data_IF_208789716916
#
_entry.id   IF_208789716916
#
_cell.length_a   1.000
_cell.length_b   1.000
_cell.length_c   1.000
_cell.angle_alpha   90.00
_cell.angle_beta   90.00
_cell.angle_gamma   90.00
#
_symmetry.space_group_name_H-M   'P 1'
#
loop_
_entity.id
_entity.type
_entity.pdbx_description
1 polymer ?
#
# COMPACT_ATOMS: atom_id res chain seq x y z
N UNK A 1 -6.99 8.21 1.25
CA UNK A 1 -7.52 9.44 2.38
C UNK A 1 -8.33 9.99 2.66
N UNK A 2 -9.60 10.49 3.56
CA UNK A 2 -10.09 11.47 3.41
C UNK A 2 -9.77 12.62 3.27
N UNK A 3 -10.54 13.89 2.86
CA UNK A 3 -9.93 15.66 2.26
C UNK A 3 -9.14 15.88 3.98
N UNK A 4 -10.23 15.48 4.98
CA UNK A 4 -10.04 16.50 5.81
C UNK A 4 -8.84 16.02 6.83
N UNK A 5 -8.58 14.61 6.80
CA UNK A 5 -6.96 13.89 7.11
C UNK A 5 -6.11 14.62 6.67
N UNK A 6 -5.87 14.69 4.98
CA UNK A 6 -4.79 15.29 4.09
C UNK A 6 -4.43 16.44 4.81
N UNK A 7 -5.36 17.20 5.85
CA UNK A 7 -5.08 18.31 6.21
C UNK A 7 -4.03 18.05 7.79
N UNK A 8 -3.72 17.10 8.32
CA UNK A 8 -3.27 16.64 9.64
C UNK A 8 -1.86 16.47 9.26
N UNK A 9 -1.83 15.71 7.47
CA UNK A 9 -0.37 15.89 7.57
C UNK A 9 0.25 17.03 7.59
N UNK A 10 1.75 16.43 8.76
CA UNK A 10 3.07 17.08 8.42
C UNK A 10 3.73 17.76 7.27
N UNK A 11 3.27 19.32 7.52
CA UNK A 11 3.81 20.22 6.16
C UNK A 11 5.67 19.57 5.72
N UNK A 12 6.31 19.57 6.39
CA UNK A 12 7.62 19.52 6.06
C UNK A 12 7.20 17.76 5.22
N UNK A 13 6.83 17.16 5.64
CA UNK A 13 6.85 15.25 4.72
C UNK A 13 5.69 15.65 3.51
N UNK A 14 4.86 16.58 3.53
CA UNK A 14 4.17 16.66 2.46
C UNK A 14 4.91 17.17 1.60
N UNK A 15 6.01 18.21 1.54
CA UNK A 15 6.93 19.24 1.13
C UNK A 15 7.96 18.58 0.67
N UNK A 16 8.40 17.43 1.50
CA UNK A 16 9.60 16.32 1.24
C UNK A 16 8.58 15.47 0.12
N UNK A 17 7.89 14.93 0.02
CA UNK A 17 7.43 14.03 -1.08
C UNK A 17 7.05 14.78 -2.26
N UNK A 18 6.89 16.25 -2.23
CA UNK A 18 6.81 16.53 -3.87
C UNK A 18 7.98 17.04 -3.90
N UNK A 19 9.01 17.31 -3.00
CA UNK A 19 10.21 17.51 -3.99
C UNK A 19 11.24 16.63 -4.36
N UNK A 20 11.15 15.08 -3.78
CA UNK A 20 11.96 14.00 -3.63
C UNK A 20 11.27 13.40 -5.08
N UNK A 21 9.78 13.55 -5.79
CA UNK A 21 9.22 13.20 -7.31
C UNK A 21 9.41 14.28 -8.06
N UNK A 22 10.16 15.47 -7.48
CA UNK A 22 10.55 16.27 -9.02
C UNK A 22 8.94 17.29 -9.28
N UNK A 23 7.91 16.97 -8.25
CA UNK A 23 6.27 17.66 -8.70
C UNK A 23 6.33 19.05 -8.71
N UNK A 24 7.48 19.74 -7.91
CA UNK A 24 7.78 21.39 -8.22
C UNK A 24 8.04 21.99 -9.14
N UNK A 25 8.88 20.56 -9.86
CA UNK A 25 9.86 21.15 -11.10
C UNK A 25 8.41 21.57 -12.27
N UNK A 26 8.83 22.51 -13.00
CA UNK A 26 8.41 23.13 -14.07
C UNK A 26 8.74 22.73 -15.15
N UNK A 27 9.99 22.69 -15.34
CA UNK A 27 10.97 22.23 -16.49
C UNK A 27 11.98 20.66 -15.93
N UNK A 28 11.92 19.87 -17.10
CA UNK A 28 13.16 18.77 -16.53
C UNK A 28 12.49 17.53 -15.81
N UNK A 29 10.90 17.75 -15.69
CA UNK A 29 10.18 16.28 -14.97
C UNK A 29 11.08 15.40 -14.78
N UNK A 30 10.69 14.66 -13.62
CA UNK A 30 11.43 13.09 -14.40
C UNK A 30 10.11 11.86 -14.83
N UNK A 31 11.07 11.60 -15.66
CA UNK A 31 10.16 10.24 -16.66
C UNK A 31 9.77 9.48 -15.34
N UNK A 32 8.79 8.83 -15.76
CA UNK A 32 8.20 7.91 -14.74
C UNK A 32 8.30 6.51 -15.75
N UNK A 33 8.31 5.53 -14.91
CA UNK A 33 8.59 4.79 -15.75
C UNK A 33 7.70 2.78 -14.57
N UNK A 34 7.07 2.00 -15.35
CA UNK A 34 6.42 1.05 -14.63
C UNK A 34 7.21 -0.25 -14.90
N UNK A 35 7.23 -1.42 -14.06
CA UNK A 35 7.97 -2.05 -14.50
C UNK A 35 6.94 -3.34 -15.69
N UNK A 36 7.66 -3.74 -16.75
CA UNK A 36 7.53 -4.62 -17.92
C UNK A 36 6.39 -5.93 -17.27
N UNK A 37 5.30 -6.41 -17.33
CA UNK A 37 4.46 -7.19 -17.01
C UNK A 37 4.36 -7.41 -14.95
N UNK A 38 4.64 -6.20 -14.79
CA UNK A 38 4.23 -5.63 -13.69
C UNK A 38 5.15 -6.11 -12.47
N UNK A 39 4.79 -5.47 -10.88
CA UNK A 39 5.33 -5.72 -10.18
C UNK A 39 5.67 -7.41 -9.74
N UNK A 40 4.45 -8.44 -10.08
CA UNK A 40 5.47 -9.79 -9.81
C UNK A 40 6.45 -10.38 -10.43
N UNK A 41 6.85 -9.31 -11.72
CA UNK A 41 8.19 -10.10 -12.56
C UNK A 41 9.33 -9.75 -11.45
N UNK A 42 9.50 -8.38 -10.70
CA UNK A 42 10.38 -8.23 -9.92
C UNK A 42 10.58 -9.09 -8.27
N UNK A 43 9.21 -9.32 -8.17
CA UNK A 43 9.24 -10.38 -6.63
C UNK A 43 9.83 -11.81 -7.26
N UNK A 44 9.36 -11.77 -8.19
CA UNK A 44 9.58 -13.03 -8.81
C UNK A 44 11.09 -13.44 -8.69
N UNK A 45 11.49 -12.68 -9.44
CA UNK A 45 13.66 -12.32 -9.47
C UNK A 45 13.66 -12.43 -8.02
N UNK A 46 13.48 -11.59 -6.97
CA UNK A 46 13.90 -11.16 -5.98
C UNK A 46 14.12 -12.89 -5.46
N UNK A 47 13.09 -13.27 -5.51
CA UNK A 47 12.64 -14.44 -5.23
C UNK A 47 13.64 -15.39 -5.40
N UNK A 48 13.61 -15.68 -6.64
CA UNK A 48 14.48 -16.75 -6.82
C UNK A 48 16.14 -16.71 -6.83
N UNK A 49 16.12 -15.49 -6.23
CA UNK A 49 17.92 -15.01 -5.61
C UNK A 49 17.95 -15.31 -4.00
N UNK A 50 16.91 -15.88 -3.70
CA UNK A 50 17.20 -15.66 -2.62
C UNK A 50 17.00 -17.29 -1.86
N UNK A 51 18.67 -17.64 -0.87
CA UNK A 51 19.08 -19.48 -1.30
C UNK A 51 18.48 -20.26 0.05
N UNK A 52 18.19 -19.15 0.90
CA UNK A 52 17.04 -19.78 2.14
C UNK A 52 15.25 -20.00 1.68
N UNK A 53 14.71 -21.02 2.55
CA UNK A 53 13.04 -21.03 2.08
C UNK A 53 12.51 -19.74 2.52
N UNK A 54 11.30 -20.11 1.50
CA UNK A 54 10.34 -19.47 1.23
C UNK A 54 9.19 -20.10 1.84
N UNK A 55 8.60 -19.58 3.19
CA UNK A 55 7.51 -20.17 3.67
C UNK A 55 6.27 -19.34 3.32
N UNK A 56 5.48 -19.79 2.56
CA UNK A 56 3.93 -19.23 2.21
C UNK A 56 2.70 -19.30 3.25
N UNK A 57 1.98 -18.18 3.52
CA UNK A 57 0.81 -19.00 3.89
C UNK A 57 1.14 -19.01 5.67
N UNK A 58 2.05 -18.91 6.18
CA UNK A 58 2.93 -19.29 7.47
C UNK A 58 2.55 -17.93 8.47
N UNK A 59 1.80 -17.69 9.24
CA UNK A 59 1.13 -17.00 9.98
C UNK A 59 2.10 -17.25 10.91
N UNK A 60 3.29 -15.98 11.31
CA UNK A 60 3.65 -15.92 12.66
C UNK A 60 3.39 -15.18 13.96
N UNK A 61 2.78 -15.99 14.93
CA UNK A 61 1.66 -15.88 15.83
C UNK A 61 2.99 -15.04 17.05
N UNK A 62 4.09 -15.78 17.61
CA UNK A 62 4.66 -15.01 18.19
C UNK A 62 6.06 -14.78 17.77
N UNK A 63 7.05 -14.11 18.52
CA UNK A 63 8.65 -14.08 18.55
C UNK A 63 9.38 -13.54 19.83
N UNK A 64 9.65 -14.60 20.13
CA UNK A 64 10.18 -14.51 21.72
C UNK A 64 12.07 -14.02 21.37
N UNK A 65 12.34 -13.58 21.91
CA UNK A 65 14.11 -13.27 22.25
C UNK A 65 14.90 -13.78 23.71
N UNK A 66 15.70 -14.63 23.42
CA UNK A 66 16.40 -14.91 24.45
C UNK A 66 17.78 -14.31 23.73
N UNK A 67 18.87 -14.46 25.03
CA UNK A 67 20.07 -13.73 25.17
C UNK A 67 20.97 -13.85 23.51
N UNK A 68 20.76 -15.31 23.03
CA UNK A 68 21.53 -15.43 21.82
C UNK A 68 21.25 -15.66 20.57
N UNK A 69 19.55 -15.54 20.59
CA UNK A 69 18.27 -16.48 19.62
C UNK A 69 17.10 -16.01 19.45
N UNK A 70 16.69 -15.95 18.34
CA UNK A 70 15.07 -15.51 18.36
C UNK A 70 14.22 -16.81 18.10
N UNK A 71 13.76 -16.98 18.60
CA UNK A 71 12.46 -17.93 18.36
C UNK A 71 10.94 -17.47 17.91
N UNK A 72 10.96 -17.94 16.62
CA UNK A 72 9.33 -17.61 15.92
C UNK A 72 8.73 -18.85 16.12
N UNK A 73 7.28 -18.39 16.33
CA UNK A 73 5.81 -19.05 17.06
C UNK A 73 5.27 -19.33 15.45
N UNK A 74 4.91 -20.89 14.89
CA UNK A 74 3.72 -20.82 14.05
C UNK A 74 3.15 -21.29 14.32
N UNK A 75 1.88 -21.44 14.71
CA UNK A 75 1.23 -22.58 14.69
C UNK A 75 1.30 -22.87 16.25
N UNK A 76 1.65 -24.19 16.10
CA UNK A 76 2.73 -24.96 17.17
C UNK A 76 3.75 -25.22 17.07
N UNK A 77 4.19 -25.08 16.15
CA UNK A 77 6.10 -25.25 15.64
C UNK A 77 6.99 -23.82 15.94
N UNK A 78 8.22 -24.04 16.33
CA UNK A 78 8.91 -22.90 16.70
C UNK A 78 9.92 -23.38 15.48
N UNK A 79 11.03 -22.10 14.98
CA UNK A 79 12.26 -21.94 14.46
C UNK A 79 12.99 -21.17 15.28
N UNK A 80 13.97 -21.48 15.72
CA UNK A 80 15.32 -20.51 16.08
C UNK A 80 16.37 -20.02 14.78
N UNK A 81 16.98 -18.62 15.03
CA UNK A 81 17.51 -18.37 13.79
C UNK A 81 18.49 -17.07 14.99
N UNK A 82 19.36 -16.83 14.41
CA UNK A 82 20.16 -15.79 15.33
C UNK A 82 19.61 -14.14 14.87
N UNK A 83 19.26 -13.97 13.96
CA UNK A 83 18.69 -12.51 13.96
C UNK A 83 17.00 -12.74 13.22
N UNK A 84 15.98 -11.76 13.40
CA UNK A 84 15.17 -11.37 12.52
C UNK A 84 14.50 -10.37 12.24
N UNK A 85 14.37 -10.02 10.89
CA UNK A 85 13.93 -8.96 10.14
C UNK A 85 12.31 -8.34 10.40
N UNK A 86 11.28 -7.70 10.85
CA UNK A 86 10.29 -7.33 10.75
C UNK A 86 9.99 -6.59 9.71
N UNK A 87 9.29 -6.83 8.80
CA UNK A 87 8.64 -6.71 7.67
C UNK A 87 7.21 -6.56 7.11
N UNK A 88 6.76 -6.15 8.67
CA UNK A 88 5.36 -5.70 8.66
C UNK A 88 5.17 -4.62 9.10
N UNK A 89 3.73 -4.45 9.11
CA UNK A 89 3.26 -3.08 10.10
C UNK A 89 3.53 -2.42 11.22
N UNK A 90 3.80 -2.03 11.75
CA UNK A 90 4.33 -1.48 13.06
C UNK A 90 3.42 -1.83 14.04
N UNK A 91 2.23 -1.82 14.30
CA UNK A 91 1.14 -2.31 14.91
C UNK A 91 1.25 -4.02 14.71
N UNK A 92 1.20 -4.66 13.65
CA UNK A 92 1.56 -5.98 13.70
C UNK A 92 2.94 -6.57 14.27
N UNK A 93 4.00 -5.61 14.36
CA UNK A 93 4.95 -5.77 14.54
C UNK A 93 4.76 -6.19 16.48
N UNK A 94 4.61 -4.88 16.62
CA UNK A 94 4.87 -4.97 18.00
C UNK A 94 3.75 -6.00 18.53
N UNK A 95 2.25 -6.77 17.90
CA UNK A 95 1.55 -7.32 18.39
C UNK A 95 2.35 -9.14 18.74
N UNK A 96 2.91 -9.60 18.09
CA UNK A 96 3.55 -10.50 17.79
C UNK A 96 4.86 -10.47 18.37
N UNK A 97 5.63 -9.31 18.86
CA UNK A 97 6.73 -8.95 19.82
C UNK A 97 6.34 -9.81 21.28
N UNK A 98 7.18 -10.84 21.79
CA UNK A 98 6.59 -11.27 23.04
C UNK A 98 6.78 -10.11 24.46
N UNK A 99 8.29 -9.74 24.62
CA UNK A 99 8.30 -9.00 24.89
C UNK A 99 8.86 -7.89 24.42
N UNK A 100 8.18 -6.74 23.81
CA UNK A 100 9.10 -5.75 23.67
C UNK A 100 9.15 -4.73 24.38
N UNK A 101 10.46 -3.91 24.24
CA UNK A 101 11.49 -3.09 25.54
C UNK A 101 10.48 -1.55 25.30
N UNK A 102 10.67 -1.21 26.11
CA UNK A 102 9.90 0.42 26.20
C UNK A 102 9.84 1.20 25.02
N UNK A 103 11.23 1.32 24.57
CA UNK A 103 11.73 2.11 23.28
C UNK A 103 10.67 1.56 21.83
N UNK A 104 10.56 0.29 21.93
CA UNK A 104 9.92 -0.28 20.68
C UNK A 104 8.22 0.07 20.87
N UNK A 105 8.06 -0.42 22.28
CA UNK A 105 6.29 -0.41 22.54
C UNK A 105 6.18 1.41 22.34
N UNK A 106 7.07 2.24 22.66
CA UNK A 106 6.65 3.88 22.39
C UNK A 106 6.74 4.35 20.99
N UNK A 107 8.17 3.80 20.08
CA UNK A 107 8.20 3.74 18.60
C UNK A 107 6.68 3.09 17.68
N UNK A 108 6.87 2.19 18.35
CA UNK A 108 5.65 1.15 17.12
C UNK A 108 4.32 1.83 17.24
N UNK A 109 3.81 2.02 18.34
CA UNK A 109 2.22 2.34 18.24
C UNK A 109 2.07 3.56 17.91
N UNK A 110 3.33 4.18 17.85
CA UNK A 110 2.26 6.17 17.00
C UNK A 110 2.52 5.79 15.42
N UNK A 111 2.60 4.97 15.07
CA UNK A 111 2.03 4.31 13.85
C UNK A 111 0.56 3.69 13.59
N UNK A 112 -0.15 5.01 13.22
CA UNK A 112 -1.67 4.48 13.10
C UNK A 112 -1.96 4.08 11.35
N UNK A 113 -2.64 3.04 11.76
CA UNK A 113 -3.30 2.35 10.44
C UNK A 113 -4.96 2.99 9.90
N UNK A 114 -5.35 3.29 8.75
CA UNK A 114 -6.49 3.20 8.07
C UNK A 114 -7.15 2.56 7.31
N UNK A 115 -8.27 1.86 7.36
CA UNK A 115 -8.97 1.11 6.17
C UNK A 115 -9.29 1.49 4.86
N UNK A 116 -8.87 0.82 3.82
CA UNK A 116 -8.91 1.30 2.26
C UNK A 116 -9.59 0.35 1.82
N UNK A 117 -10.80 0.69 1.11
CA UNK A 117 -11.26 -0.10 -0.19
C UNK A 117 -11.03 -0.04 -0.97
N UNK A 118 -10.34 -0.88 -1.83
CA UNK A 118 -10.29 -0.95 -3.70
C UNK A 118 -10.90 -1.63 -4.39
N UNK A 119 -11.60 -1.39 -5.70
CA UNK A 119 -12.41 -1.77 -5.99
C UNK A 119 -11.60 -1.66 -7.55
N UNK A 120 -11.36 -3.01 -7.68
CA UNK A 120 -10.84 -3.71 -9.54
C UNK A 120 -12.32 -3.57 -10.68
N UNK A 121 -12.23 -2.75 -11.21
CA UNK A 121 -13.70 -2.84 -12.10
C UNK A 121 -13.49 -2.05 -13.38
N UNK A 122 -14.46 -2.09 -14.41
CA UNK A 122 -14.89 -1.50 -15.84
C UNK A 122 -15.91 -0.70 -15.80
N UNK A 123 -15.63 -0.05 -15.34
CA UNK A 123 -17.30 0.82 -14.34
C UNK A 123 -16.62 2.08 -15.24
N UNK A 124 -16.98 3.01 -16.12
CA UNK A 124 -16.25 4.26 -16.82
C UNK A 124 -17.47 5.41 -15.92
N UNK A 125 -18.53 4.75 -15.05
CA UNK A 125 -19.21 5.96 -14.29
C UNK A 125 -18.19 6.94 -13.24
N UNK A 126 -17.13 6.08 -12.68
CA UNK A 126 -16.08 6.74 -12.36
C UNK A 126 -15.18 7.25 -12.43
N UNK A 127 -15.17 7.48 -13.91
CA UNK A 127 -14.43 8.49 -14.55
C UNK A 127 -14.65 9.73 -14.88
N UNK A 128 -13.73 10.80 -15.01
CA UNK A 128 -14.65 11.90 -15.60
C UNK A 128 -15.09 11.80 -16.79
N UNK A 129 -16.61 12.84 -17.02
CA UNK A 129 -17.42 12.70 -18.17
C UNK A 129 -16.50 12.44 -19.98
N UNK A 130 -15.84 14.00 -19.34
CA UNK A 130 -14.93 13.83 -20.95
C UNK A 130 -13.87 12.62 -20.94
N UNK A 131 -13.77 11.96 -21.46
CA UNK A 131 -12.53 11.48 -22.05
C UNK A 131 -11.18 11.82 -22.59
N UNK A 132 -11.10 13.20 -22.99
CA UNK A 132 -10.17 13.77 -23.11
C UNK A 132 -9.26 14.30 -22.02
N UNK A 133 -10.34 14.08 -20.93
CA UNK A 133 -9.76 14.78 -19.32
C UNK A 133 -9.02 13.36 -18.74
N UNK A 134 -9.20 12.27 -18.96
CA UNK A 134 -9.11 10.77 -18.26
C UNK A 134 -7.28 10.95 -18.59
N UNK A 135 -6.76 10.91 -17.43
CA UNK A 135 -5.00 10.47 -16.60
C UNK A 135 -4.81 9.25 -16.06
N UNK A 136 -3.87 8.88 -15.65
CA UNK A 136 -3.82 7.66 -14.80
C UNK A 136 -4.43 7.79 -13.76
N UNK A 137 -4.47 8.86 -13.45
CA UNK A 137 -4.84 9.12 -11.93
C UNK A 137 -5.96 10.28 -11.77
N UNK A 138 -6.74 9.40 -11.27
CA UNK A 138 -8.37 10.32 -11.56
C UNK A 138 -8.80 10.83 -9.96
N UNK A 139 -8.45 12.53 -9.49
CA UNK A 139 -9.49 12.50 -8.48
C UNK A 139 -10.76 13.02 -8.49
N UNK A 140 -12.15 12.34 -7.71
CA UNK A 140 -13.44 12.58 -7.58
C UNK A 140 -13.59 13.17 -6.69
N UNK A 141 -14.14 13.93 -6.02
CA UNK A 141 -14.51 14.65 -4.87
C UNK A 141 -16.06 15.16 -5.05
N UNK A 142 -16.88 14.51 -4.15
CA UNK A 142 -18.37 14.99 -4.06
C UNK A 142 -18.41 15.32 -2.06
N UNK A 143 -19.36 16.12 -2.16
CA UNK A 143 -18.96 16.56 -1.31
C UNK A 143 -17.86 16.63 -0.39
N UNK A 144 -17.02 16.48 0.86
CA UNK A 144 -16.31 16.46 1.51
C UNK A 144 -15.39 14.83 1.62
N UNK A 145 -15.62 14.49 0.61
CA UNK A 145 -15.09 12.79 0.59
C UNK A 145 -14.46 12.53 -0.79
N UNK A 146 -13.35 11.97 -0.87
CA UNK A 146 -12.51 12.30 -2.38
C UNK A 146 -12.24 10.48 -2.31
N UNK A 147 -12.37 10.41 -3.68
CA UNK A 147 -11.81 8.78 -4.26
C UNK A 147 -10.81 9.09 -5.55
N UNK A 148 -9.85 8.49 -5.74
CA UNK A 148 -9.18 8.17 -6.83
C UNK A 148 -9.46 6.78 -7.43
N UNK A 149 -9.46 7.48 -8.90
CA UNK A 149 -9.85 6.11 -9.92
C UNK A 149 -8.59 6.05 -10.63
N UNK A 150 -7.62 4.90 -10.40
CA UNK A 150 -6.48 4.86 -11.57
C UNK A 150 -7.09 3.87 -12.97
N UNK A 151 -6.67 4.56 -14.00
CA UNK A 151 -6.81 3.98 -15.46
C UNK A 151 -5.65 3.26 -15.52
N UNK A 152 -5.48 1.96 -15.26
CA UNK A 152 -4.75 0.73 -15.60
C UNK A 152 -4.13 0.75 -17.08
N UNK A 153 -4.91 0.98 -17.75
CA UNK A 153 -4.74 0.21 -19.48
C UNK A 153 -3.26 1.43 -19.42
N UNK A 154 -3.48 3.15 -19.16
CA UNK A 154 -3.04 3.96 -19.45
C UNK A 154 -1.65 3.69 -18.09
N UNK A 155 -1.89 3.34 -17.17
CA UNK A 155 -0.69 3.20 -15.88
C UNK A 155 0.17 2.54 -16.47
N UNK A 156 -0.43 1.08 -16.94
CA UNK A 156 0.80 0.12 -16.72
C UNK A 156 0.95 -0.25 -19.10
N UNK A 157 0.49 0.04 -19.59
CA UNK A 157 0.53 0.28 -20.81
C UNK A 157 -0.15 -1.36 -21.35
N UNK A 158 -1.40 -1.30 -21.10
CA UNK A 158 -2.30 -2.26 -20.84
C UNK A 158 -2.51 -2.60 -22.55
N UNK A 159 -2.24 -4.13 -22.91
CA UNK A 159 -2.13 -4.24 -24.71
C UNK A 159 -3.87 -4.88 -24.71
N UNK A 160 -5.09 -3.84 -24.27
CA UNK A 160 -6.50 -4.51 -24.54
C UNK A 160 -7.22 -2.94 -24.86
N UNK A 161 -8.60 -3.34 -25.23
CA UNK A 161 -9.24 -2.87 -25.96
C UNK A 161 -10.46 -2.43 -24.70
N UNK A 162 -10.33 -3.27 -23.67
CA UNK A 162 -11.40 -2.81 -22.37
C UNK A 162 -10.77 -1.89 -21.36
N UNK A 163 -11.40 -1.25 -20.86
CA UNK A 163 -10.64 -0.25 -19.55
C UNK A 163 -10.95 -1.12 -18.21
N UNK A 164 -9.86 -0.83 -17.22
CA UNK A 164 -9.45 -1.16 -16.43
C UNK A 164 -9.32 -0.24 -15.38
N UNK A 165 -9.83 -0.12 -13.91
CA UNK A 165 -10.12 0.69 -13.75
C UNK A 165 -9.53 0.33 -11.92
N UNK A 166 -8.72 0.89 -11.18
CA UNK A 166 -9.09 0.67 -9.12
C UNK A 166 -9.73 1.83 -9.25
N UNK A 167 -10.52 1.50 -8.33
CA UNK A 167 -10.89 2.98 -7.27
C UNK A 167 -11.07 2.71 -5.91
N UNK A 168 -10.21 3.96 -5.29
CA UNK A 168 -9.97 3.38 -4.05
C UNK A 168 -10.89 4.64 -3.16
N UNK A 169 -11.75 4.22 -2.39
CA UNK A 169 -12.74 4.40 -1.32
C UNK A 169 -13.72 5.09 -2.15
N UNK A 170 -14.39 4.42 -3.33
CA UNK A 170 -15.30 5.07 -4.42
C UNK A 170 -16.01 6.39 -3.36
N UNK A 171 -16.96 7.05 -4.13
CA UNK A 171 -17.77 8.05 -3.75
C UNK A 171 -19.02 7.89 -4.83
N UNK A 172 -19.17 7.36 -5.45
CA UNK A 172 -20.35 6.51 -5.66
C UNK A 172 -20.30 4.90 -5.91
N UNK A 173 -21.24 4.40 -5.82
CA UNK A 173 -21.33 2.84 -5.80
C UNK A 173 -20.94 2.58 -7.84
N UNK A 174 -20.14 1.59 -7.38
CA UNK A 174 -19.63 1.06 -8.34
C UNK A 174 -21.06 -0.01 -8.99
N UNK A 175 -21.22 -0.33 -10.16
CA UNK A 175 -21.84 -1.01 -10.82
C UNK A 175 -21.18 -2.48 -10.70
N UNK A 176 -22.60 -3.38 -10.08
CA UNK A 176 -21.77 -4.60 -9.85
C UNK A 176 -21.25 -5.26 -10.05
N UNK A 177 -22.04 -5.49 -11.53
CA UNK A 177 -21.72 -6.25 -12.94
C UNK A 177 -20.59 -5.87 -13.63
N UNK A 178 -20.30 -4.67 -13.39
CA UNK A 178 -18.06 -4.29 -13.70
C UNK A 178 -17.33 -4.60 -12.81
N UNK A 179 -17.81 -5.04 -11.59
CA UNK A 179 -16.89 -5.62 -10.29
C UNK A 179 -16.04 -6.42 -10.81
N UNK A 180 -14.90 -6.85 -10.89
CA UNK A 180 -14.20 -7.74 -10.83
C UNK A 180 -13.30 -8.52 -9.84
N UNK A 181 -12.83 -7.62 -8.81
CA UNK A 181 -12.34 -7.58 -7.38
C UNK A 181 -12.41 -6.76 -6.42
N UNK A 182 -13.06 -6.56 -5.14
CA UNK A 182 -12.58 -6.05 -3.73
C UNK A 182 -11.84 -6.10 -3.24
N UNK A 183 -10.91 -5.80 -2.62
CA UNK A 183 -9.88 -5.98 -1.97
C UNK A 183 -9.43 -4.27 -0.77
N UNK A 184 -9.47 -5.16 0.53
CA UNK A 184 -9.41 -4.35 1.75
C UNK A 184 -7.94 -4.11 1.87
N UNK A 185 -7.39 -2.71 1.90
CA UNK A 185 -6.55 -2.54 2.48
C UNK A 185 -6.64 -1.85 3.63
N UNK A 186 -5.25 -2.39 4.50
CA UNK A 186 -4.79 -1.46 5.49
C UNK A 186 -3.37 -0.37 5.28
N UNK A 187 -3.79 0.94 5.46
CA UNK A 187 -2.53 1.91 4.87
C UNK A 187 -2.25 2.85 6.29
N UNK A 188 -0.96 3.04 6.29
CA UNK A 188 -0.17 4.32 7.00
C UNK A 188 -0.90 5.44 7.10
N UNK A 189 -1.41 5.98 8.19
CA UNK A 189 -1.86 7.49 8.39
C UNK A 189 -0.77 8.16 9.09
N UNK A 190 -0.55 9.26 8.46
CA UNK A 190 0.78 10.20 8.92
C UNK A 190 0.10 11.61 9.59
N UNK A 191 -0.02 11.58 11.18
CA UNK A 191 -0.33 12.72 11.43
C UNK A 191 0.76 13.49 12.19
N UNK A 192 0.08 14.47 13.13
CA UNK A 192 1.60 15.51 13.78
C UNK A 192 2.00 14.74 15.35
N UNK A 193 1.35 13.22 15.65
CA UNK A 193 1.37 13.10 16.96
C UNK A 193 2.89 12.53 16.92
#
# INVERSE_FOLDING_TARGET
MPFSKAKEMPLHLFLNFFVNHGLFRLKKRPQWYTVTNRSRTYVNKIAEKISGDIFKNCKVNRIIRNNDKVKILIGDKHMDYDHVVLASHADQSLSILENPTKDEKNILKNFSYVPNVAFLHTDENLMPSRKRAWSSWNSITKENTTCVTYWLNKLQNLETNKNYFLTLNPVEKVDEDKVIKIVNFIYPYFNNK
#
